data_IF_962487837413
#
_entry.id   IF_962487837413
#
_cell.length_a   1.000
_cell.length_b   1.000
_cell.length_c   1.000
_cell.angle_alpha   90.00
_cell.angle_beta   90.00
_cell.angle_gamma   90.00
#
_symmetry.space_group_name_H-M   'P 1'
#
loop_
_entity.id
_entity.type
_entity.pdbx_description
1 polymer ?
#
# COMPACT_ATOMS: atom_id res chain seq x y z
N UNK A 1 -13.27 17.10 3.36
CA UNK A 1 -12.67 15.81 2.34
C UNK A 1 -12.55 16.56 0.83
N UNK A 2 -11.42 15.66 -0.04
CA UNK A 2 -11.21 16.37 -1.18
C UNK A 2 -11.21 14.58 -2.07
N UNK A 3 -11.13 13.54 -1.41
CA UNK A 3 -10.68 12.69 -1.94
C UNK A 3 -11.66 11.48 -1.03
N UNK A 4 -12.03 11.12 0.18
CA UNK A 4 -12.88 10.20 0.49
C UNK A 4 -14.53 10.70 0.64
N UNK A 5 -14.90 9.33 1.54
CA UNK A 5 -16.77 9.46 2.38
C UNK A 5 -16.49 10.46 3.04
N UNK A 6 -17.87 10.82 2.68
CA UNK A 6 -17.87 12.16 4.07
C UNK A 6 -18.11 11.53 5.43
N UNK A 7 -18.59 9.89 5.62
CA UNK A 7 -19.34 9.58 7.08
C UNK A 7 -17.81 9.01 8.11
N UNK A 8 -18.18 9.56 9.12
CA UNK A 8 -16.98 9.13 9.81
C UNK A 8 -17.60 7.37 10.28
N UNK A 9 -16.69 6.59 10.37
CA UNK A 9 -17.00 5.14 10.71
C UNK A 9 -17.26 4.33 9.26
N UNK A 10 -16.59 4.96 8.02
CA UNK A 10 -17.19 4.05 6.48
C UNK A 10 -15.96 2.77 6.88
N UNK A 11 -14.41 3.21 6.91
CA UNK A 11 -14.08 2.37 7.39
C UNK A 11 -13.27 1.71 8.02
N UNK A 12 -12.91 0.51 8.28
CA UNK A 12 -12.38 -0.13 9.05
C UNK A 12 -11.50 0.36 9.83
N UNK A 13 -10.73 -0.47 11.04
CA UNK A 13 -9.31 -0.05 11.52
C UNK A 13 -8.26 -0.73 10.58
N UNK A 14 -8.49 -1.34 9.60
CA UNK A 14 -7.63 -1.98 9.19
C UNK A 14 -7.96 -2.03 7.64
N UNK A 15 -7.08 -0.85 6.95
CA UNK A 15 -7.28 -0.45 5.04
C UNK A 15 -6.35 -1.50 4.45
N UNK A 16 -6.58 -1.91 3.64
CA UNK A 16 -5.90 -3.01 2.39
C UNK A 16 -5.76 -1.84 1.08
N UNK A 17 -4.75 -1.11 1.02
CA UNK A 17 -4.20 -0.58 -0.23
C UNK A 17 -3.94 -0.73 -1.54
N UNK A 18 -4.57 -1.32 -2.96
CA UNK A 18 -3.89 -1.43 -3.71
C UNK A 18 -4.16 -0.16 -4.46
N UNK A 19 -2.99 -0.07 -5.61
CA UNK A 19 -3.33 1.16 -6.45
C UNK A 19 -4.20 1.32 -7.31
N UNK A 20 -4.96 0.23 -7.71
CA UNK A 20 -5.89 0.38 -8.81
C UNK A 20 -7.09 0.49 -8.03
N UNK A 21 -8.21 1.16 -8.73
CA UNK A 21 -9.58 0.92 -7.95
C UNK A 21 -10.40 -0.20 -8.31
N UNK A 22 -10.13 -0.39 -9.22
CA UNK A 22 -10.74 -1.52 -9.64
C UNK A 22 -10.08 -3.23 -9.27
N UNK A 23 -8.71 -2.76 -8.83
CA UNK A 23 -8.59 -3.71 -8.23
C UNK A 23 -8.77 -3.94 -6.42
N UNK A 24 -9.53 -2.79 -5.77
CA UNK A 24 -9.75 -2.47 -4.56
C UNK A 24 -11.31 -3.31 -4.89
N UNK A 25 -12.34 -3.00 -6.05
CA UNK A 25 -13.11 -3.72 -5.93
C UNK A 25 -13.16 -5.11 -6.67
N UNK A 26 -12.67 -5.59 -7.06
CA UNK A 26 -11.78 -6.80 -7.05
C UNK A 26 -12.12 -8.07 -5.72
N UNK A 27 -10.96 -7.35 -5.27
CA UNK A 27 -10.70 -7.80 -3.56
C UNK A 27 -12.07 -7.83 -2.71
N UNK A 28 -12.67 -6.78 -2.50
CA UNK A 28 -13.65 -6.64 -2.04
C UNK A 28 -14.60 -7.96 -2.26
N UNK A 29 -15.27 -7.74 -3.75
CA UNK A 29 -16.43 -8.58 -4.32
C UNK A 29 -15.97 -10.07 -4.22
N UNK A 30 -14.64 -10.47 -4.43
CA UNK A 30 -14.37 -11.68 -4.20
C UNK A 30 -13.72 -12.27 -3.18
N UNK A 31 -13.14 -11.54 -1.74
CA UNK A 31 -12.95 -12.31 -0.29
C UNK A 31 -13.54 -11.46 0.83
N UNK A 32 -14.25 -9.93 0.66
CA UNK A 32 -15.11 -9.46 1.54
C UNK A 32 -16.60 -10.12 1.37
N UNK A 33 -17.23 -10.89 3.02
CA UNK A 33 -18.46 -10.83 3.45
C UNK A 33 -19.12 -9.60 3.63
N UNK A 34 -20.48 -9.47 2.16
CA UNK A 34 -20.82 -8.41 2.54
C UNK A 34 -20.67 -6.95 2.56
N UNK A 35 -19.51 -6.82 1.40
CA UNK A 35 -19.43 -5.70 0.89
C UNK A 35 -20.06 -4.06 0.75
N UNK A 36 -19.62 -3.10 1.28
CA UNK A 36 -20.46 -1.83 1.14
C UNK A 36 -19.20 -1.82 0.43
N UNK A 37 -19.84 -0.42 -0.72
CA UNK A 37 -18.99 0.44 -0.89
C UNK A 37 -19.28 2.21 -0.57
N UNK A 38 -18.01 2.45 0.27
CA UNK A 38 -17.84 3.38 1.05
C UNK A 38 -17.38 4.51 0.52
N UNK A 39 -16.46 4.41 -0.48
CA UNK A 39 -16.16 5.43 -1.62
C UNK A 39 -16.74 5.46 -2.80
N UNK A 40 -16.48 6.61 -3.73
CA UNK A 40 -16.31 6.15 -4.87
C UNK A 40 -15.94 7.90 -5.56
N UNK A 41 -15.68 8.96 -4.58
CA UNK A 41 -14.97 9.79 -4.62
C UNK A 41 -14.18 9.76 -6.06
N UNK A 42 -13.96 10.58 -6.99
CA UNK A 42 -12.98 10.72 -8.34
C UNK A 42 -12.46 8.96 -8.73
N UNK A 43 -13.36 8.28 -8.61
CA UNK A 43 -13.57 6.85 -8.89
C UNK A 43 -12.31 6.02 -7.91
N UNK A 44 -11.91 6.66 -7.09
CA UNK A 44 -10.83 5.86 -5.91
C UNK A 44 -11.98 4.69 -5.05
N UNK A 45 -12.62 3.84 -5.44
CA UNK A 45 -13.13 2.78 -4.93
C UNK A 45 -13.13 2.43 -3.44
N UNK A 46 -13.45 2.93 -3.14
CA UNK A 46 -13.09 2.28 -1.32
C UNK A 46 -14.72 1.19 -0.75
N UNK A 47 -13.97 0.20 0.12
CA UNK A 47 -15.34 -0.99 -0.01
C UNK A 47 -14.38 -1.09 1.65
N UNK A 48 -15.97 -1.57 2.12
CA UNK A 48 -15.87 -2.26 3.56
C UNK A 48 -16.92 -3.19 4.04
N UNK A 49 -15.94 -4.14 4.32
CA UNK A 49 -16.98 -5.41 4.47
C UNK A 49 -16.10 -6.42 5.82
N UNK A 50 -16.58 -7.69 5.89
CA UNK A 50 -16.19 -8.72 7.14
C UNK A 50 -15.04 -9.57 6.41
N UNK A 51 -13.80 -10.01 6.78
CA UNK A 51 -13.35 -11.70 6.34
C UNK A 51 -12.99 -12.22 7.51
N UNK A 52 -13.65 -13.46 7.62
CA UNK A 52 -13.11 -14.05 8.83
C UNK A 52 -13.28 -13.71 9.82
N UNK A 53 -14.56 -13.12 10.09
CA UNK A 53 -15.26 -12.22 11.15
C UNK A 53 -14.37 -10.96 11.62
N UNK A 54 -13.89 -10.75 10.50
CA UNK A 54 -13.18 -8.98 11.30
C UNK A 54 -13.63 -8.23 10.15
N UNK A 55 -13.66 -7.21 10.61
CA UNK A 55 -14.38 -6.03 9.28
C UNK A 55 -13.03 -5.47 8.51
N UNK A 56 -12.75 -5.28 7.99
CA UNK A 56 -11.76 -5.05 6.78
C UNK A 56 -12.18 -3.86 5.95
N UNK A 57 -11.14 -2.54 5.42
CA UNK A 57 -11.95 -1.82 3.95
C UNK A 57 -10.71 -2.42 3.37
N UNK A 58 -11.23 -2.24 2.17
CA UNK A 58 -10.28 -1.94 0.71
C UNK A 58 -10.35 -0.67 0.04
N UNK A 59 -9.25 -0.04 -0.33
CA UNK A 59 -9.43 1.28 -1.09
C UNK A 59 -8.25 1.32 -1.97
N UNK A 60 -8.82 1.89 -3.41
CA UNK A 60 -7.12 1.78 -4.42
C UNK A 60 -6.85 3.63 -3.61
N UNK A 61 -5.65 3.62 -3.97
CA UNK A 61 -4.50 4.54 -3.51
C UNK A 61 -3.66 5.40 -4.41
N UNK A 62 -3.99 5.00 -5.66
CA UNK A 62 -3.31 5.62 -7.24
C UNK A 62 -2.03 5.19 -7.54
N UNK A 63 -1.16 6.26 -8.13
CA UNK A 63 0.19 5.78 -8.28
C UNK A 63 0.63 7.13 -7.62
N UNK A 64 1.92 6.62 -7.34
CA UNK A 64 3.27 7.39 -6.86
C UNK A 64 2.63 7.97 -5.38
N UNK A 65 4.06 8.78 -4.47
CA UNK A 65 3.39 8.69 -3.10
C UNK A 65 2.49 10.19 -3.30
N UNK A 66 2.39 11.38 -3.74
CA UNK A 66 1.44 12.30 -3.69
C UNK A 66 0.18 11.49 -3.47
N UNK A 67 -0.36 10.47 -4.81
CA UNK A 67 -1.52 10.30 -4.78
C UNK A 67 -1.78 9.16 -3.13
N UNK A 68 -0.81 8.25 -2.79
CA UNK A 68 -1.02 7.31 -1.38
C UNK A 68 -0.97 8.18 -0.72
N UNK A 69 -0.20 9.54 -0.65
CA UNK A 69 -0.02 10.47 1.05
C UNK A 69 -1.56 11.17 1.10
N UNK A 70 -2.23 11.45 0.08
CA UNK A 70 -3.59 12.06 -0.01
C UNK A 70 -4.29 11.19 1.18
N UNK A 71 -4.59 10.42 0.57
CA UNK A 71 -5.66 8.88 0.99
C UNK A 71 -5.10 8.16 2.20
N UNK A 72 -3.95 7.86 2.45
CA UNK A 72 -3.29 7.25 3.96
C UNK A 72 -3.82 8.79 4.78
N UNK A 73 -3.50 10.02 4.49
CA UNK A 73 -3.19 11.41 5.69
C UNK A 73 -4.74 11.49 5.95
N UNK A 74 -5.65 10.93 4.73
CA UNK A 74 -7.36 11.38 5.26
C UNK A 74 -7.43 10.25 5.89
N UNK A 75 -7.42 8.81 5.66
CA UNK A 75 -8.11 7.48 6.53
C UNK A 75 -7.37 7.85 8.23
N UNK A 76 -6.06 7.80 8.35
CA UNK A 76 -5.58 7.89 9.87
C UNK A 76 -6.11 9.41 10.40
N UNK A 77 -6.12 10.71 9.81
CA UNK A 77 -6.74 11.77 10.47
C UNK A 77 -8.24 12.13 10.48
N UNK A 78 -8.90 11.55 9.21
CA UNK A 78 -10.35 11.85 9.78
C UNK A 78 -11.40 10.19 9.59
N UNK A 79 -11.13 9.18 9.39
CA UNK A 79 -11.98 8.44 9.48
C UNK A 79 -11.37 7.06 10.54
N UNK A 80 -10.54 7.49 11.75
CA UNK A 80 -9.91 6.64 12.90
C UNK A 80 -9.24 5.25 12.27
N UNK A 81 -8.75 5.49 11.25
CA UNK A 81 -8.16 4.07 10.59
C UNK A 81 -6.56 3.77 11.29
N UNK A 82 -6.48 2.47 11.94
CA UNK A 82 -5.02 2.41 12.48
C UNK A 82 -3.67 1.77 11.92
N UNK A 83 -4.56 0.79 10.97
CA UNK A 83 -3.20 -0.01 10.03
C UNK A 83 -3.56 0.15 8.62
N UNK A 84 -2.55 0.53 7.24
CA UNK A 84 -3.02 0.46 6.28
C UNK A 84 -1.86 -0.61 5.97
N UNK A 85 -2.06 -1.27 4.93
CA UNK A 85 -1.48 -2.42 4.47
C UNK A 85 -1.59 -1.99 2.62
N UNK A 86 -0.15 -1.55 2.37
CA UNK A 86 -0.31 -1.32 0.66
C UNK A 86 -0.02 -2.77 -0.40
N UNK A 87 -0.87 -3.09 -1.02
CA UNK A 87 -1.01 -4.39 -2.32
C UNK A 87 -0.55 -3.79 -3.21
N UNK A 88 0.20 -4.34 -3.88
CA UNK A 88 0.87 -3.91 -5.12
C UNK A 88 1.55 -4.70 -6.00
N UNK A 89 1.93 -4.38 -7.45
CA UNK A 89 2.67 -4.78 -8.16
C UNK A 89 3.87 -4.44 -8.32
N UNK A 90 5.31 -5.22 -8.27
CA UNK A 90 6.67 -4.09 -8.24
C UNK A 90 7.72 -4.44 -9.33
N UNK A 91 8.42 -3.99 -10.11
CA UNK A 91 9.62 -4.57 -11.03
C UNK A 91 10.92 -5.03 -9.44
N UNK A 92 11.34 -6.11 -9.93
CA UNK A 92 12.65 -6.56 -9.47
C UNK A 92 13.95 -6.26 -9.98
N UNK A 93 14.86 -5.71 -8.82
CA UNK A 93 16.42 -5.48 -9.43
C UNK A 93 17.27 -6.65 -9.24
N UNK A 94 16.67 -6.83 -8.51
CA UNK A 94 17.96 -8.50 -7.85
C UNK A 94 17.33 -10.02 -9.20
N UNK A 95 18.98 -10.51 -9.64
CA UNK A 95 18.27 -11.38 -10.08
C UNK A 95 18.12 -12.65 -9.97
N UNK A 96 17.61 -13.08 -8.40
CA UNK A 96 16.93 -14.04 -7.64
C UNK A 96 15.72 -13.91 -7.41
N UNK A 97 15.11 -12.22 -8.14
CA UNK A 97 13.50 -13.04 -7.41
C UNK A 97 13.26 -12.94 -8.98
N UNK A 98 12.26 -13.74 -8.76
CA UNK A 98 11.54 -14.09 -10.38
C UNK A 98 9.48 -13.50 -10.11
N UNK A 99 9.24 -13.85 -11.43
CA UNK A 99 7.86 -13.46 -11.84
C UNK A 99 6.90 -14.24 -10.91
N UNK A 100 6.06 -13.46 -10.56
CA UNK A 100 5.14 -14.27 -9.31
C UNK A 100 5.70 -14.25 -7.80
N UNK A 101 6.99 -14.14 -7.39
CA UNK A 101 7.26 -13.93 -6.06
C UNK A 101 6.63 -12.83 -5.14
N UNK A 102 6.66 -13.26 -4.34
CA UNK A 102 5.74 -12.32 -3.30
C UNK A 102 7.32 -11.66 -2.60
N UNK A 103 7.22 -10.03 -2.99
CA UNK A 103 8.27 -9.59 -1.92
C UNK A 103 7.31 -8.45 -0.69
N UNK A 104 7.72 -8.31 0.46
CA UNK A 104 7.18 -7.87 1.84
C UNK A 104 8.11 -6.86 1.99
N UNK A 105 7.84 -5.48 1.72
CA UNK A 105 8.85 -4.04 1.84
C UNK A 105 8.73 -4.37 3.44
N UNK A 106 10.28 -4.10 4.11
CA UNK A 106 10.89 -3.92 5.20
C UNK A 106 10.86 -2.21 5.51
N UNK A 107 11.95 -1.99 4.63
CA UNK A 107 12.35 -0.76 4.47
C UNK A 107 11.54 0.17 2.50
N UNK A 108 11.82 1.46 2.55
CA UNK A 108 11.00 1.96 1.57
C UNK A 108 12.72 3.22 1.36
N UNK A 109 13.40 2.59 0.33
CA UNK A 109 14.10 3.89 -0.54
C UNK A 109 13.54 4.78 -1.71
N UNK A 110 13.89 6.53 -1.83
CA UNK A 110 13.12 6.74 -3.08
C UNK A 110 14.41 7.63 -3.30
N UNK A 111 14.20 8.05 -4.70
CA UNK A 111 15.10 9.36 -5.09
C UNK A 111 14.23 11.08 -4.98
N UNK A 112 13.22 10.53 -4.24
CA UNK A 112 12.13 11.72 -4.49
C UNK A 112 12.48 12.75 -3.31
N UNK A 113 12.34 13.78 -3.52
CA UNK A 113 12.05 14.98 -2.67
C UNK A 113 11.17 15.32 -2.00
N UNK A 114 10.23 14.18 -2.07
CA UNK A 114 8.79 13.66 -1.30
C UNK A 114 9.57 14.42 0.39
N UNK A 115 9.26 13.42 0.91
CA UNK A 115 9.77 13.55 2.29
C UNK A 115 9.94 15.02 2.56
N UNK A 116 11.02 15.54 1.99
CA UNK A 116 11.47 17.61 2.39
C UNK A 116 10.47 17.84 2.49
N UNK A 117 9.21 17.81 1.87
CA UNK A 117 8.18 18.65 2.04
C UNK A 117 7.75 18.99 3.16
N UNK A 118 7.54 17.46 4.27
CA UNK A 118 7.28 17.73 5.89
C UNK A 118 8.26 18.90 6.96
N UNK A 119 9.33 18.76 6.30
CA UNK A 119 10.24 20.06 7.01
C UNK A 119 10.78 19.36 8.23
N UNK A 120 11.30 17.91 8.04
CA UNK A 120 11.61 17.30 9.26
C UNK A 120 12.93 17.18 8.78
N UNK A 121 13.69 17.90 10.49
CA UNK A 121 15.25 18.55 10.17
C UNK A 121 15.79 16.54 10.29
N UNK A 122 16.62 16.66 9.18
CA UNK A 122 17.45 15.35 8.70
C UNK A 122 16.88 14.23 7.99
N UNK A 123 17.30 12.97 7.96
CA UNK A 123 16.80 11.86 7.69
C UNK A 123 15.49 11.21 7.99
N UNK A 124 14.51 10.85 7.90
CA UNK A 124 13.94 9.86 8.37
C UNK A 124 13.99 8.74 7.43
N UNK A 125 13.75 7.30 8.25
CA UNK A 125 14.29 6.41 7.56
C UNK A 125 12.83 5.68 7.53
N UNK A 126 12.15 5.47 6.51
CA UNK A 126 10.43 4.60 5.96
C UNK A 126 11.12 3.30 6.16
N UNK A 127 10.13 2.65 7.78
CA UNK A 127 10.57 1.41 7.85
C UNK A 127 8.87 0.51 7.81
N UNK A 128 8.50 -0.07 7.82
CA UNK A 128 7.24 -1.26 7.97
C UNK A 128 7.41 -1.18 9.46
N UNK A 129 5.79 -1.43 9.81
CA UNK A 129 5.35 -2.13 10.93
C UNK A 129 6.00 -2.80 11.15
N UNK A 130 6.87 -3.86 12.42
CA UNK A 130 7.13 -4.93 12.67
C UNK A 130 6.28 -6.03 12.67
N UNK A 131 5.27 -5.77 13.36
CA UNK A 131 4.34 -6.88 13.71
C UNK A 131 3.42 -7.22 12.64
N UNK A 132 3.11 -6.26 11.68
CA UNK A 132 2.43 -6.72 10.59
C UNK A 132 3.42 -7.28 9.29
N UNK A 133 4.69 -6.65 9.60
CA UNK A 133 5.40 -7.78 8.50
C UNK A 133 5.69 -8.73 9.11
N UNK A 134 6.09 -9.03 10.42
CA UNK A 134 5.79 -10.49 10.93
C UNK A 134 5.39 -10.93 10.47
N UNK A 135 3.69 -10.46 10.73
CA UNK A 135 2.58 -11.74 10.82
C UNK A 135 2.48 -11.74 9.05
N UNK A 136 2.97 -11.30 8.37
CA UNK A 136 2.55 -11.25 7.00
C UNK A 136 3.42 -12.41 6.94
N UNK A 137 5.12 -12.25 7.27
CA UNK A 137 5.97 -13.52 7.05
C UNK A 137 5.66 -14.91 7.18
N UNK A 138 5.08 -14.86 8.95
CA UNK A 138 4.64 -16.01 9.56
C UNK A 138 3.62 -16.48 8.54
N UNK A 139 2.65 -15.95 7.99
CA UNK A 139 1.50 -16.28 7.78
C UNK A 139 1.50 -17.14 5.81
N UNK A 140 2.61 -16.46 5.50
CA UNK A 140 3.38 -16.96 4.16
C UNK A 140 3.82 -18.42 4.20
N UNK A 141 4.79 -18.06 5.47
CA UNK A 141 5.06 -19.66 5.71
C UNK A 141 4.33 -20.92 5.94
N UNK A 142 2.98 -20.35 6.64
CA UNK A 142 2.03 -21.45 7.31
C UNK A 142 1.33 -21.75 5.79
N UNK A 143 1.43 -21.39 4.73
CA UNK A 143 0.51 -21.43 3.53
C UNK A 143 1.67 -22.09 2.37
N UNK A 144 2.54 -22.35 2.80
CA UNK A 144 3.94 -22.79 1.92
C UNK A 144 3.95 -21.88 0.61
N UNK A 145 3.74 -20.53 0.95
CA UNK A 145 4.39 -19.08 0.12
C UNK A 145 5.69 -18.50 0.38
N UNK A 146 6.12 -18.70 -0.63
CA UNK A 146 7.55 -18.44 -1.18
C UNK A 146 7.79 -16.78 -0.67
N UNK A 147 8.38 -15.95 -0.15
CA UNK A 147 8.14 -14.63 0.22
C UNK A 147 9.97 -14.04 0.54
N UNK A 148 10.07 -12.83 -0.05
CA UNK A 148 11.33 -12.23 -0.37
C UNK A 148 11.44 -10.89 0.82
N UNK A 149 11.92 -10.87 1.68
CA UNK A 149 11.51 -9.19 3.00
C UNK A 149 13.05 -8.43 2.66
N UNK A 150 12.43 -7.59 1.97
CA UNK A 150 13.63 -6.45 1.93
C UNK A 150 13.01 -5.32 1.03
N UNK A 151 13.73 -4.40 0.69
CA UNK A 151 13.56 -2.86 0.75
C UNK A 151 12.80 -2.69 -0.41
N UNK A 152 11.73 -1.74 -0.61
CA UNK A 152 11.49 -1.33 -1.86
C UNK A 152 11.84 0.12 -2.48
N UNK A 153 11.97 0.62 -3.61
CA UNK A 153 11.84 1.74 -4.31
C UNK A 153 10.73 2.29 -4.65
N UNK A 154 10.83 3.67 -4.47
CA UNK A 154 9.41 4.57 -4.57
C UNK A 154 10.13 5.31 -5.60
N UNK A 155 10.14 5.72 -6.56
CA UNK A 155 10.74 6.58 -7.71
C UNK A 155 9.38 7.99 -8.47
N UNK A 156 9.44 9.43 -8.49
CA UNK A 156 8.68 10.39 -9.19
C UNK A 156 8.61 9.87 -10.54
N UNK A 157 9.74 9.22 -10.96
CA UNK A 157 10.04 8.77 -13.12
C UNK A 157 9.99 7.42 -13.25
N UNK A 158 9.06 6.78 -13.79
CA UNK A 158 8.99 5.59 -14.04
C UNK A 158 9.74 5.14 -14.83
N UNK A 159 9.91 6.17 -16.09
CA UNK A 159 10.60 5.97 -17.20
C UNK A 159 11.46 6.58 -17.29
N UNK A 160 12.69 6.54 -16.94
CA UNK A 160 13.94 6.91 -16.72
C UNK A 160 14.83 7.20 -18.29
N UNK A 161 15.33 8.45 -18.25
CA UNK A 161 16.21 8.82 -19.56
C UNK A 161 17.57 8.05 -19.85
N UNK A 162 18.14 7.71 -18.49
CA UNK A 162 19.27 6.85 -17.85
C UNK A 162 19.44 5.51 -18.08
N UNK A 163 19.97 4.90 -19.25
CA UNK A 163 19.84 3.39 -19.19
C UNK A 163 20.07 2.64 -17.48
N UNK A 164 20.73 2.91 -17.07
CA UNK A 164 21.48 2.27 -15.91
C UNK A 164 21.30 2.64 -14.79
N UNK A 165 20.21 3.69 -14.48
CA UNK A 165 19.75 3.80 -12.78
C UNK A 165 19.30 2.75 -12.06
N UNK A 166 19.16 1.65 -12.41
CA UNK A 166 18.20 0.44 -11.68
C UNK A 166 19.95 -0.05 -11.53
N UNK A 167 20.93 -0.24 -12.11
CA UNK A 167 21.87 -0.35 -11.67
C UNK A 167 22.70 0.13 -10.28
N UNK A 168 22.29 1.00 -9.92
CA UNK A 168 22.51 1.55 -8.85
C UNK A 168 21.83 1.17 -7.60
N UNK A 169 20.39 0.48 -8.01
CA UNK A 169 19.80 0.30 -6.92
C UNK A 169 19.97 -1.21 -6.33
N UNK A 170 20.72 -2.07 -6.93
CA UNK A 170 20.93 -3.47 -6.75
C UNK A 170 21.42 -4.08 -5.85
#
# INVERSE_FOLDING_TARGET
>A
DVCSSDLAGDFAKTVLMPGDPLRAKYIAETYLENPRQVNAVRNMFGYTGTYKGKEISVMGGGMGMPSIGIYSYELFNFYDVDQVIRIGSAGAFQDNIKLMDVVIGMGACTDSNYAYQYGLPGTFAPIADYELLNRAVETAKRQGTNVVVGNVLSSDVFYNAMSNVNDLWR
#
